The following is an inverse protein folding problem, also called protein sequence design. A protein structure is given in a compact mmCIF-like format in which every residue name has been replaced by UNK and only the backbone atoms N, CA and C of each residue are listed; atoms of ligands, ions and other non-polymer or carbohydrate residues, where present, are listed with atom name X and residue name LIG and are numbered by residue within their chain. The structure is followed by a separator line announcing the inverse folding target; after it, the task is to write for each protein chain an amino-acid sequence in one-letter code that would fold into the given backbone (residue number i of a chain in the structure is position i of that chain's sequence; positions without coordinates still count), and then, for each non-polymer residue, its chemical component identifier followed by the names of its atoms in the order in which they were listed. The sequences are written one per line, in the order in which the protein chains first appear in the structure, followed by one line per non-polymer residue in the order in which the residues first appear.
data_IF_381429821409
#
_entry.id   IF_381429821409
#
_cell.length_a   1.000
_cell.length_b   1.000
_cell.length_c   1.000
_cell.angle_alpha   90.00
_cell.angle_beta   90.00
_cell.angle_gamma   90.00
#
_symmetry.space_group_name_H-M   'P 1'
#
loop_
_entity.id
_entity.type
_entity.pdbx_description
1 polymer ?
#
# COMPACT_ATOMS: atom_id res chain seq x y z
N UNK A 1 -56.00 -21.26 -38.56
CA UNK A 1 -54.02 -21.22 -38.68
C UNK A 1 -53.97 -21.51 -37.79
N UNK A 2 -53.30 -22.72 -37.63
CA UNK A 2 -52.24 -23.31 -36.12
C UNK A 2 -50.70 -23.21 -36.45
N UNK A 3 -49.97 -22.79 -36.30
CA UNK A 3 -48.88 -23.10 -35.93
C UNK A 3 -47.99 -24.17 -34.99
N UNK A 4 -47.15 -24.83 -35.42
CA UNK A 4 -47.05 -25.95 -34.86
C UNK A 4 -45.33 -26.44 -34.87
N UNK A 5 -44.70 -25.94 -33.71
CA UNK A 5 -43.59 -26.54 -33.32
C UNK A 5 -43.32 -27.48 -32.55
N UNK A 6 -41.95 -28.45 -32.63
CA UNK A 6 -42.15 -29.50 -32.05
C UNK A 6 -40.75 -29.40 -30.96
N UNK A 7 -41.41 -30.26 -30.27
CA UNK A 7 -40.40 -30.74 -28.80
C UNK A 7 -39.54 -31.95 -29.78
N UNK A 8 -38.47 -32.00 -28.91
CA UNK A 8 -37.65 -33.15 -29.42
C UNK A 8 -36.77 -33.49 -28.20
N UNK A 9 -36.67 -35.07 -28.15
CA UNK A 9 -36.09 -36.15 -27.17
C UNK A 9 -35.80 -37.51 -28.15
N UNK A 10 -35.70 -38.30 -27.60
CA UNK A 10 -34.73 -38.16 -26.32
C UNK A 10 -32.93 -38.53 -26.68
N UNK A 11 -32.27 -39.80 -26.35
CA UNK A 11 -32.06 -40.82 -25.59
C UNK A 11 -31.43 -40.87 -24.37
N UNK A 12 -31.87 -41.54 -23.12
CA UNK A 12 -31.55 -42.89 -22.47
C UNK A 12 -29.84 -43.18 -22.73
N UNK A 13 -30.11 -43.17 -20.98
CA UNK A 13 -28.30 -43.18 -20.32
C UNK A 13 -28.65 -44.80 -20.92
N UNK A 14 -27.54 -45.59 -20.19
CA UNK A 14 -26.90 -46.85 -19.87
C UNK A 14 -26.16 -47.67 -21.16
N UNK A 15 -24.57 -47.71 -20.49
CA UNK A 15 -23.88 -49.31 -19.98
C UNK A 15 -22.74 -49.14 -19.35
N UNK A 16 -22.81 -49.91 -18.23
CA UNK A 16 -22.28 -49.59 -17.35
C UNK A 16 -20.62 -50.84 -17.46
N UNK A 17 -19.55 -50.11 -16.74
CA UNK A 17 -18.74 -51.08 -16.13
C UNK A 17 -17.80 -50.65 -15.47
N UNK A 18 -17.50 -50.89 -14.43
CA UNK A 18 -16.67 -50.67 -13.38
C UNK A 18 -15.20 -52.36 -13.03
N UNK A 19 -13.85 -51.30 -12.69
CA UNK A 19 -13.42 -52.50 -12.54
C UNK A 19 -12.83 -51.80 -11.21
N UNK A 20 -12.47 -51.87 -9.95
CA UNK A 20 -11.84 -51.75 -8.90
C UNK A 20 -11.01 -52.37 -8.67
N UNK A 21 -9.65 -52.29 -8.13
CA UNK A 21 -9.00 -53.15 -7.44
C UNK A 21 -7.39 -52.45 -7.35
N UNK A 22 -7.21 -51.95 -5.86
CA UNK A 22 -6.36 -52.24 -4.75
C UNK A 22 -4.83 -51.77 -5.35
N UNK A 23 -3.93 -50.72 -4.44
CA UNK A 23 -3.08 -50.41 -3.89
C UNK A 23 -1.76 -51.68 -4.29
N UNK A 24 -0.54 -51.37 -4.73
CA UNK A 24 0.73 -51.64 -4.39
C UNK A 24 2.00 -50.73 -4.53
N UNK A 25 2.32 -50.67 -3.44
CA UNK A 25 3.57 -49.47 -3.24
C UNK A 25 4.66 -49.76 -4.01
N UNK A 26 4.73 -48.10 -4.20
CA UNK A 26 6.18 -47.92 -5.25
C UNK A 26 6.14 -46.21 -5.18
N UNK A 27 6.88 -45.28 -4.03
CA UNK A 27 7.10 -44.30 -4.08
C UNK A 27 9.07 -44.85 -4.19
N UNK A 28 9.28 -44.35 -5.61
CA UNK A 28 10.57 -45.00 -6.27
C UNK A 28 10.83 -43.74 -5.68
N UNK A 29 11.76 -43.19 -4.83
CA UNK A 29 12.92 -42.04 -4.93
C UNK A 29 14.03 -42.09 -5.94
N UNK A 30 13.88 -41.89 -6.86
CA UNK A 30 15.12 -41.45 -7.85
C UNK A 30 16.24 -40.69 -7.17
N UNK A 31 17.58 -41.40 -7.15
CA UNK A 31 18.65 -40.63 -6.59
C UNK A 31 18.68 -39.90 -8.03
N UNK A 32 18.60 -38.66 -8.04
CA UNK A 32 19.71 -38.00 -9.31
C UNK A 32 20.52 -37.89 -8.65
N UNK A 33 22.05 -38.67 -9.13
CA UNK A 33 23.13 -38.38 -8.73
C UNK A 33 23.54 -37.14 -9.57
N UNK A 34 25.02 -36.86 -9.07
CA UNK A 34 25.14 -35.48 -9.96
C UNK A 34 25.46 -35.73 -11.30
N UNK A 35 24.82 -35.10 -12.49
CA UNK A 35 25.09 -34.37 -13.56
C UNK A 35 24.20 -33.35 -13.95
N UNK A 36 24.78 -32.14 -13.22
CA UNK A 36 24.04 -30.87 -13.53
C UNK A 36 25.01 -30.70 -15.29
N UNK A 37 23.77 -30.79 -16.02
CA UNK A 37 23.94 -29.95 -17.69
C UNK A 37 23.48 -28.00 -17.02
N UNK A 38 24.34 -27.30 -17.31
CA UNK A 38 24.58 -26.29 -17.49
C UNK A 38 23.62 -25.92 -18.31
N UNK A 39 22.34 -25.47 -18.11
CA UNK A 39 21.04 -24.31 -18.76
C UNK A 39 21.23 -22.93 -18.46
N UNK A 40 21.99 -21.61 -19.28
CA UNK A 40 22.34 -20.66 -19.02
C UNK A 40 21.42 -19.89 -18.85
N UNK A 41 20.65 -19.99 -17.54
CA UNK A 41 19.47 -19.28 -16.72
C UNK A 41 20.05 -18.48 -15.89
N UNK A 42 20.41 -17.17 -16.83
CA UNK A 42 21.08 -16.13 -15.81
C UNK A 42 20.44 -15.48 -14.48
N UNK A 43 20.77 -16.04 -12.95
CA UNK A 43 20.08 -16.18 -12.24
C UNK A 43 20.30 -14.24 -11.45
N UNK A 44 20.15 -13.31 -12.28
CA UNK A 44 20.22 -12.22 -12.14
C UNK A 44 19.47 -11.67 -10.39
N UNK A 45 20.69 -11.94 -9.61
CA UNK A 45 20.86 -11.78 -7.81
C UNK A 45 21.00 -10.13 -8.28
N UNK A 46 19.78 -8.88 -8.43
CA UNK A 46 20.36 -7.62 -8.15
C UNK A 46 20.84 -7.16 -7.18
N UNK A 47 22.02 -7.22 -7.05
CA UNK A 47 22.62 -6.96 -6.25
C UNK A 47 22.84 -5.22 -6.28
N UNK A 48 22.75 -4.37 -5.36
CA UNK A 48 22.73 -3.03 -5.15
C UNK A 48 24.45 -2.40 -5.63
N UNK A 49 24.62 -2.03 -6.59
CA UNK A 49 25.99 -1.87 -7.39
C UNK A 49 26.92 -0.84 -6.52
N UNK A 50 25.61 -0.20 -5.45
CA UNK A 50 26.48 1.35 -4.67
C UNK A 50 26.42 2.07 -5.36
N UNK A 51 25.99 2.33 -6.92
CA UNK A 51 25.95 3.43 -7.63
C UNK A 51 25.26 4.67 -7.25
N UNK A 52 23.52 4.03 -6.81
CA UNK A 52 22.61 5.12 -6.26
C UNK A 52 22.62 4.66 -4.96
N UNK A 53 22.80 5.97 -4.12
CA UNK A 53 22.17 6.16 -2.45
C UNK A 53 21.20 6.73 -2.50
N UNK A 54 19.98 5.73 -2.14
CA UNK A 54 18.75 6.49 -1.80
C UNK A 54 18.52 7.33 -0.53
N UNK A 55 19.32 7.13 0.52
CA UNK A 55 19.72 8.14 1.43
C UNK A 55 20.07 9.43 1.09
N UNK A 56 21.22 9.86 -0.13
CA UNK A 56 21.49 11.11 -0.49
C UNK A 56 20.58 11.50 -1.49
N UNK A 57 19.63 10.79 -1.99
CA UNK A 57 18.46 11.13 -3.18
C UNK A 57 17.38 11.69 -2.25
N UNK A 58 17.05 10.80 -1.33
CA UNK A 58 15.94 11.21 -0.66
C UNK A 58 16.18 12.80 -0.01
N UNK A 59 17.08 12.64 0.83
CA UNK A 59 17.65 14.00 1.63
C UNK A 59 18.11 15.26 0.56
N UNK A 60 17.75 14.69 -0.46
CA UNK A 60 18.17 16.24 -1.58
C UNK A 60 17.03 16.50 -2.12
N UNK A 61 15.78 15.87 -2.00
CA UNK A 61 14.55 16.30 -2.07
C UNK A 61 13.87 16.41 -0.84
N UNK A 62 13.76 16.20 -0.14
CA UNK A 62 13.01 16.01 0.99
C UNK A 62 12.12 17.41 1.04
N UNK A 63 13.17 18.40 1.47
CA UNK A 63 13.05 19.66 1.88
C UNK A 63 12.20 20.35 0.52
N UNK A 64 12.84 20.22 -0.99
CA UNK A 64 12.84 20.77 -1.89
C UNK A 64 11.88 20.46 -2.61
N UNK A 65 11.28 19.22 -2.87
CA UNK A 65 10.38 18.68 -3.39
C UNK A 65 9.27 18.43 -2.88
N UNK A 66 9.02 17.22 -1.54
CA UNK A 66 8.61 16.35 -1.42
C UNK A 66 7.66 17.23 -0.39
N UNK A 67 8.18 18.24 0.77
CA UNK A 67 7.32 18.97 1.52
C UNK A 67 6.36 20.01 0.51
N UNK A 68 6.71 20.66 -0.16
CA UNK A 68 6.32 21.11 -1.03
C UNK A 68 5.05 20.46 -1.38
N UNK A 69 5.10 19.90 -2.47
CA UNK A 69 4.77 19.00 -3.19
C UNK A 69 3.09 18.55 -2.34
N UNK A 70 3.61 17.83 -0.91
CA UNK A 70 2.67 17.62 -0.06
C UNK A 70 1.70 19.01 0.24
N UNK A 71 2.64 19.79 0.98
CA UNK A 71 1.28 20.93 1.30
C UNK A 71 0.96 21.84 0.22
N UNK A 72 1.24 22.00 -0.89
CA UNK A 72 0.33 22.38 -2.16
C UNK A 72 -0.99 21.45 -2.52
N UNK A 73 -0.87 20.76 -2.33
CA UNK A 73 -1.64 19.45 -3.04
C UNK A 73 -2.69 18.75 -1.94
N UNK A 74 -2.27 19.02 -0.51
CA UNK A 74 -2.72 18.72 0.87
C UNK A 74 -4.39 18.77 0.64
N UNK A 75 -5.30 18.19 0.86
CA UNK A 75 -6.96 18.51 0.82
C UNK A 75 -7.32 18.33 2.53
N UNK A 76 -8.13 19.09 2.92
CA UNK A 76 -8.74 19.50 4.33
C UNK A 76 -9.21 17.75 4.96
N UNK A 77 -9.17 16.85 5.44
CA UNK A 77 -9.48 15.80 5.92
C UNK A 77 -10.74 15.32 5.91
N UNK A 78 -12.03 16.26 6.67
CA UNK A 78 -13.23 16.51 6.62
C UNK A 78 -13.55 16.25 5.14
N UNK A 79 -13.20 17.57 4.56
CA UNK A 79 -13.45 17.16 3.02
C UNK A 79 -12.98 16.16 2.18
N UNK A 80 -11.79 15.45 2.31
CA UNK A 80 -11.65 14.93 1.53
C UNK A 80 -12.39 13.41 1.77
N UNK A 81 -12.51 12.81 2.97
CA UNK A 81 -13.26 12.32 3.65
C UNK A 81 -15.20 11.86 3.63
N UNK A 82 -15.08 12.71 3.30
CA UNK A 82 -16.59 13.40 3.26
C UNK A 82 -17.00 12.93 1.95
N UNK A 83 -16.41 13.62 0.56
CA UNK A 83 -16.53 13.03 -0.92
C UNK A 83 -15.73 11.71 -0.98
N UNK A 84 -14.70 11.50 -0.79
CA UNK A 84 -14.38 9.88 -0.69
C UNK A 84 -15.62 9.07 -0.22
N UNK A 85 -16.41 9.25 0.63
CA UNK A 85 -17.53 8.85 1.03
C UNK A 85 -18.97 8.60 0.05
N UNK A 86 -19.10 9.48 0.01
CA UNK A 86 -20.23 10.30 -0.81
C UNK A 86 -20.58 10.64 -2.68
N UNK A 87 -19.27 10.61 -3.16
CA UNK A 87 -18.96 10.78 -4.25
C UNK A 87 -17.31 10.75 -5.08
N UNK A 88 -17.07 9.26 -4.54
CA UNK A 88 -15.43 8.82 -4.89
C UNK A 88 -15.08 8.85 -5.80
N UNK A 89 -15.59 8.61 -7.27
CA UNK A 89 -14.87 8.86 -8.64
C UNK A 89 -14.59 10.42 -8.69
N UNK A 90 -15.35 11.59 -8.15
CA UNK A 90 -15.43 12.97 -7.97
C UNK A 90 -13.64 13.42 -7.00
N UNK A 91 -14.02 12.81 -5.79
CA UNK A 91 -12.54 12.96 -4.81
C UNK A 91 -11.63 12.36 -5.97
N UNK A 92 -11.35 11.11 -6.90
CA UNK A 92 -10.00 10.76 -7.70
C UNK A 92 -9.89 11.57 -8.61
N UNK A 93 -10.96 12.31 -9.49
CA UNK A 93 -10.51 13.02 -10.13
C UNK A 93 -10.27 14.45 -10.08
N UNK A 94 -10.85 14.97 -9.00
CA UNK A 94 -9.99 16.50 -8.28
C UNK A 94 -8.37 16.31 -7.67
N UNK A 95 -8.23 14.94 -6.91
CA UNK A 95 -7.29 14.92 -5.70
C UNK A 95 -6.46 13.77 -5.83
N UNK A 96 -7.00 12.87 -6.61
CA UNK A 96 -6.38 11.20 -6.86
C UNK A 96 -5.53 11.29 -7.81
N UNK A 97 -4.07 10.83 -7.01
CA UNK A 97 -2.74 11.09 -7.70
C UNK A 97 -2.43 9.03 -7.91
N UNK A 98 -2.11 8.83 -8.95
CA UNK A 98 -1.47 7.38 -8.95
C UNK A 98 -0.27 7.09 -9.82
N UNK A 99 0.71 6.26 -10.02
CA UNK A 99 2.26 6.76 -10.46
C UNK A 99 1.36 5.67 -12.16
N UNK A 100 0.60 4.70 -11.87
CA UNK A 100 0.51 3.95 -12.97
C UNK A 100 -1.15 3.28 -12.68
N UNK A 101 -1.59 2.89 -14.07
CA UNK A 101 -3.26 2.80 -14.29
C UNK A 101 -3.89 1.59 -13.02
N UNK A 102 -2.72 1.08 -12.79
CA UNK A 102 -2.92 -0.35 -11.60
C UNK A 102 -2.81 0.16 -10.28
N UNK A 103 -1.88 1.27 -10.39
CA UNK A 103 -1.28 1.63 -8.83
C UNK A 103 -2.98 1.81 -8.10
N UNK A 104 -3.40 1.69 -6.51
CA UNK A 104 -4.03 2.61 -5.96
C UNK A 104 -3.90 4.13 -5.84
N UNK A 105 -5.05 4.69 -6.13
CA UNK A 105 -4.76 6.13 -5.91
C UNK A 105 -4.34 6.34 -4.38
N UNK A 106 -3.59 7.71 -4.50
CA UNK A 106 -2.73 8.29 -3.56
C UNK A 106 -3.73 9.41 -3.38
N UNK A 107 -3.36 9.94 -2.09
CA UNK A 107 -4.24 11.44 -1.64
C UNK A 107 -3.10 11.97 -0.38
N UNK A 108 -2.74 13.82 -0.85
CA UNK A 108 -2.01 14.41 0.38
C UNK A 108 -3.15 14.86 1.28
N UNK A 109 -3.33 14.22 2.78
CA UNK A 109 -3.97 15.12 3.58
C UNK A 109 -3.95 15.96 4.58
N UNK A 110 -4.38 17.19 5.04
CA UNK A 110 -4.19 18.07 6.17
C UNK A 110 -5.35 17.55 6.92
N UNK A 111 -4.72 18.53 8.27
CA UNK A 111 -5.90 18.73 9.43
C UNK A 111 -5.68 18.64 10.86
N UNK A 112 -6.87 18.82 11.48
CA UNK A 112 -6.46 19.33 13.17
C UNK A 112 -7.30 18.44 14.00
N UNK A 113 -7.07 16.96 14.60
CA UNK A 113 -8.06 16.08 14.83
C UNK A 113 -7.64 15.75 16.31
N UNK A 114 -8.72 15.39 17.18
CA UNK A 114 -8.02 14.84 18.94
C UNK A 114 -7.92 13.34 17.91
N UNK A 115 -6.79 13.03 19.36
CA UNK A 115 -6.56 11.82 19.26
C UNK A 115 -7.31 11.45 20.02
N UNK A 116 -8.13 10.31 19.73
CA UNK A 116 -8.69 8.98 20.83
C UNK A 116 -8.13 7.88 21.36
N UNK A 117 -7.06 7.70 20.78
CA UNK A 117 -6.57 6.40 21.03
C UNK A 117 -4.86 6.15 20.33
N UNK A 118 -3.66 5.96 21.23
CA UNK A 118 -2.45 5.12 21.23
C UNK A 118 -2.36 3.82 20.70
N UNK A 119 -1.89 3.47 20.20
CA UNK A 119 -1.53 1.72 19.85
C UNK A 119 0.19 1.58 19.71
N UNK A 120 0.90 1.49 20.73
CA UNK A 120 2.16 1.00 20.87
C UNK A 120 2.67 -0.51 21.18
N UNK A 121 1.59 -1.71 21.24
CA UNK A 121 1.80 -2.50 21.35
C UNK A 121 2.38 -3.37 20.30
N UNK A 122 2.58 -2.44 19.14
CA UNK A 122 4.17 -3.60 18.09
C UNK A 122 4.71 -2.13 17.71
N UNK A 123 5.77 -2.79 16.66
CA UNK A 123 6.62 -1.66 16.40
C UNK A 123 6.01 -0.76 15.38
N UNK A 124 4.63 -1.32 14.50
CA UNK A 124 3.85 -0.91 13.80
C UNK A 124 3.11 0.18 14.13
N UNK A 125 3.58 1.19 15.02
CA UNK A 125 2.39 2.00 16.27
C UNK A 125 1.51 2.98 15.28
N UNK A 126 0.47 3.18 15.89
CA UNK A 126 -0.45 3.69 15.45
C UNK A 126 -1.29 4.87 16.52
N UNK A 127 -1.92 5.74 15.94
CA UNK A 127 -3.06 6.81 16.97
C UNK A 127 -3.71 6.70 16.01
N UNK A 128 -4.81 6.48 16.96
CA UNK A 128 -6.77 7.15 16.01
C UNK A 128 -7.01 8.37 16.33
N UNK A 129 -7.49 8.82 14.95
CA UNK A 129 -8.33 10.29 15.57
C UNK A 129 -9.40 10.35 15.73
N UNK A 130 -10.26 11.67 16.14
CA UNK A 130 -11.32 11.82 16.16
C UNK A 130 -12.30 12.12 14.68
N UNK A 131 -11.54 11.34 13.68
CA UNK A 131 -11.98 11.60 12.88
C UNK A 131 -12.65 10.50 11.51
N UNK A 132 -13.72 10.65 11.14
CA UNK A 132 -14.13 9.18 10.04
C UNK A 132 -13.98 9.13 8.91
N UNK A 133 -13.20 8.06 8.84
CA UNK A 133 -12.62 7.74 7.08
C UNK A 133 -13.93 7.44 5.96
N UNK A 134 -14.02 7.13 5.09
CA UNK A 134 -15.19 7.33 4.26
C UNK A 134 -15.79 5.77 4.52
N UNK A 135 -15.05 4.54 4.92
CA UNK A 135 -15.23 3.25 5.42
C UNK A 135 -16.30 3.53 7.06
N UNK A 136 -16.18 4.49 7.25
CA UNK A 136 -17.18 4.64 8.77
C UNK A 136 -16.31 4.45 9.86
N UNK A 137 -14.89 4.22 9.80
CA UNK A 137 -14.03 4.23 11.41
C UNK A 137 -12.74 5.51 11.60
N UNK A 138 -12.55 5.28 12.49
CA UNK A 138 -11.59 6.20 12.78
C UNK A 138 -10.44 6.26 12.00
N UNK A 139 -9.64 7.50 11.47
CA UNK A 139 -8.82 7.57 11.02
C UNK A 139 -7.00 7.34 11.25
N UNK A 140 -6.71 6.60 10.82
CA UNK A 140 -5.33 6.58 11.55
C UNK A 140 -3.91 7.14 10.67
N UNK A 141 -3.25 7.55 11.93
CA UNK A 141 -1.92 8.06 11.69
C UNK A 141 -0.83 7.18 12.06
N UNK A 142 0.06 6.62 11.27
CA UNK A 142 1.66 6.17 11.43
C UNK A 142 2.22 6.59 12.48
N UNK A 143 2.87 6.24 13.56
CA UNK A 143 3.69 6.79 15.03
C UNK A 143 4.87 6.01 15.18
N UNK A 144 4.69 4.49 14.78
CA UNK A 144 5.77 3.83 14.75
C UNK A 144 7.08 3.96 14.13
N UNK A 145 8.20 2.72 14.75
CA UNK A 145 9.34 2.90 14.12
C UNK A 145 9.18 1.40 12.89
N UNK A 146 8.53 1.20 12.98
CA UNK A 146 8.33 0.54 11.87
C UNK A 146 7.10 1.00 10.89
N UNK A 147 7.63 1.81 9.85
CA UNK A 147 6.41 2.78 9.09
C UNK A 147 5.92 1.58 7.80
N UNK A 148 4.86 1.15 7.49
CA UNK A 148 4.38 0.40 6.27
C UNK A 148 3.81 1.20 5.28
N UNK A 149 3.91 0.66 3.95
CA UNK A 149 3.55 1.51 2.35
C UNK A 149 4.48 2.12 1.76
N UNK A 150 4.12 2.42 1.01
CA UNK A 150 5.08 3.57 0.00
C UNK A 150 4.20 5.06 -0.60
N UNK A 151 2.66 5.69 0.54
CA UNK A 151 2.36 6.28 -0.17
C UNK A 151 2.82 7.72 -0.44
N UNK A 152 3.88 7.99 0.35
CA UNK A 152 4.96 9.24 0.27
C UNK A 152 5.20 9.37 -0.67
N UNK A 153 5.96 8.31 -1.25
CA UNK A 153 7.10 7.94 -2.38
C UNK A 153 5.87 7.58 -4.07
N UNK A 154 4.48 6.99 -3.51
CA UNK A 154 3.51 7.03 -4.43
C UNK A 154 2.76 8.17 -5.07
N UNK A 155 2.65 9.42 -4.10
CA UNK A 155 2.38 10.60 -3.88
C UNK A 155 2.98 11.69 -4.90
N UNK A 156 4.42 11.09 -5.37
CA UNK A 156 5.09 12.38 -6.10
C UNK A 156 5.14 11.82 -7.71
N UNK A 157 4.64 12.81 -8.25
CA UNK A 157 4.69 12.96 -9.69
C UNK A 157 6.07 13.05 -10.64
N UNK A 158 6.79 13.15 -9.61
CA UNK A 158 8.76 13.31 -10.11
C UNK A 158 9.63 11.72 -9.76
N UNK A 159 8.93 10.81 -9.27
CA UNK A 159 9.64 9.82 -8.60
C UNK A 159 9.02 8.37 -9.53
N UNK A 160 9.65 8.55 -10.77
CA UNK A 160 9.05 7.36 -11.79
C UNK A 160 9.51 6.07 -11.61
N UNK A 161 9.13 4.96 -11.60
CA UNK A 161 10.27 3.66 -11.39
C UNK A 161 11.31 3.49 -13.11
N UNK A 162 11.04 4.28 -14.01
CA UNK A 162 11.38 4.85 -15.43
C UNK A 162 12.58 5.52 -14.90
N UNK A 163 13.24 6.22 -13.38
CA UNK A 163 14.25 7.29 -12.91
C UNK A 163 15.42 6.00 -12.74
N UNK A 164 15.13 4.92 -12.05
CA UNK A 164 15.75 4.19 -11.12
C UNK A 164 16.00 2.64 -11.92
N UNK A 165 17.45 1.73 -12.05
CA UNK A 165 18.16 0.88 -12.45
C UNK A 165 17.16 -0.32 -12.81
N UNK A 166 16.83 -0.38 -11.38
CA UNK A 166 16.00 -1.47 -11.26
C UNK A 166 14.86 -1.35 -9.85
N UNK A 167 14.18 -2.61 -9.66
CA UNK A 167 13.27 -2.04 -8.33
C UNK A 167 13.78 -2.73 -7.31
N UNK A 168 14.90 -2.99 -6.82
CA UNK A 168 15.45 -2.75 -5.66
C UNK A 168 15.75 -1.33 -5.01
N UNK A 169 16.08 -0.39 -6.18
CA UNK A 169 16.48 0.96 -5.90
C UNK A 169 15.31 1.56 -5.49
N UNK A 170 14.10 1.45 -6.32
CA UNK A 170 12.50 2.30 -6.34
C UNK A 170 12.45 1.85 -5.16
N UNK A 171 12.48 0.79 -4.54
CA UNK A 171 12.33 0.40 -3.14
C UNK A 171 12.40 0.53 -1.78
N UNK A 172 13.97 1.34 -2.04
CA UNK A 172 15.02 1.68 -1.29
C UNK A 172 14.35 3.11 -1.23
N UNK A 173 14.20 3.62 -2.45
CA UNK A 173 13.42 5.26 -2.16
C UNK A 173 12.54 5.15 -1.01
N UNK A 174 11.46 4.38 -1.40
CA UNK A 174 10.64 4.37 -0.58
C UNK A 174 10.90 4.02 1.10
N UNK A 175 11.61 3.43 1.35
CA UNK A 175 12.21 2.65 2.44
C UNK A 175 12.89 3.91 3.17
N UNK A 176 13.33 4.86 2.48
CA UNK A 176 14.28 6.02 3.00
C UNK A 176 13.32 7.04 3.09
N UNK A 177 12.54 7.65 2.15
CA UNK A 177 11.35 8.06 2.55
C UNK A 177 10.82 7.94 3.87
N UNK A 178 10.53 6.92 4.53
CA UNK A 178 10.02 6.17 5.56
C UNK A 178 11.01 6.49 6.57
N UNK A 179 12.20 5.99 6.69
CA UNK A 179 12.94 6.71 7.25
C UNK A 179 13.31 7.96 7.78
N UNK A 180 13.30 8.75 6.54
CA UNK A 180 13.45 9.98 7.22
C UNK A 180 12.20 10.66 7.42
N UNK A 181 10.87 10.23 7.47
CA UNK A 181 10.02 10.45 8.08
C UNK A 181 10.34 10.30 9.74
N UNK A 182 10.75 9.03 10.12
CA UNK A 182 10.85 8.90 11.23
C UNK A 182 12.00 9.67 11.91
N UNK A 183 12.88 10.04 11.45
CA UNK A 183 14.10 11.02 11.90
C UNK A 183 13.40 12.22 12.35
N UNK A 184 13.01 12.93 11.50
CA UNK A 184 12.63 14.19 11.38
C UNK A 184 11.47 14.46 11.54
N UNK A 185 10.05 13.71 12.48
CA UNK A 185 8.68 13.67 12.74
C UNK A 185 8.36 13.01 13.99
N UNK A 186 8.76 11.46 13.73
CA UNK A 186 8.56 10.94 15.13
C UNK A 186 9.72 10.52 15.98
N UNK A 187 10.83 11.02 15.63
CA UNK A 187 11.99 10.81 16.69
C UNK A 187 11.78 11.32 17.96
N UNK A 188 10.84 12.53 18.08
CA UNK A 188 11.25 13.63 19.38
C UNK A 188 9.79 13.45 19.86
N UNK A 189 9.18 12.68 19.40
CA UNK A 189 7.72 12.71 19.60
C UNK A 189 7.78 11.60 20.66
N UNK A 190 6.68 12.13 21.82
CA UNK A 190 6.46 11.70 23.30
C UNK A 190 4.82 10.87 22.68
N UNK A 191 5.18 9.47 22.30
CA UNK A 191 3.77 8.71 21.75
C UNK A 191 2.43 8.67 22.43
N UNK A 192 3.37 8.30 23.72
CA UNK A 192 2.25 8.16 24.96
C UNK A 192 1.36 9.42 25.39
N UNK A 193 2.00 10.47 25.41
CA UNK A 193 1.30 11.82 25.69
C UNK A 193 0.37 12.33 24.63
N UNK A 194 0.38 11.76 23.49
CA UNK A 194 -0.69 12.34 22.45
C UNK A 194 -2.10 11.84 22.86
N UNK A 195 -2.26 10.68 23.53
CA UNK A 195 -3.68 10.34 23.96
C UNK A 195 -4.25 11.61 24.28
N UNK A 196 -5.66 11.83 24.09
CA UNK A 196 -6.47 13.23 24.19
C UNK A 196 -6.34 14.24 23.94
N UNK A 197 -5.27 15.01 23.08
CA UNK A 197 -4.46 15.95 22.88
C UNK A 197 -5.16 16.20 20.79
N UNK A 198 -5.03 17.09 21.31
CA UNK A 198 -5.27 17.97 19.89
C UNK A 198 -3.56 17.50 19.08
N UNK A 199 -4.14 17.29 17.10
CA UNK A 199 -2.45 17.24 16.71
C UNK A 199 -2.96 17.64 15.06
N UNK A 200 -2.35 18.52 15.00
CA UNK A 200 -1.83 18.89 13.13
C UNK A 200 -0.90 18.04 12.75
N UNK A 201 -1.58 17.70 11.47
CA UNK A 201 -1.13 16.22 10.24
C UNK A 201 -1.15 17.06 9.28
N UNK A 202 0.18 16.38 8.41
CA UNK A 202 0.23 16.30 6.87
C UNK A 202 0.97 15.18 6.34
N UNK A 203 0.27 14.83 5.55
CA UNK A 203 0.57 13.01 5.84
C UNK A 203 -0.15 13.01 4.04
N UNK A 204 0.67 11.55 3.45
CA UNK A 204 -0.42 10.87 2.28
C UNK A 204 -0.68 9.29 2.99
N UNK A 205 -1.63 9.32 2.13
CA UNK A 205 -2.28 7.79 2.36
C UNK A 205 -2.54 7.14 1.01
N UNK A 206 -2.61 5.72 0.96
CA UNK A 206 -3.34 4.86 0.08
C UNK A 206 -4.59 4.41 0.11
N UNK A 207 -5.36 5.19 -0.76
CA UNK A 207 -6.77 5.05 -0.67
C UNK A 207 -7.29 3.81 -1.72
N UNK A 208 -8.06 2.23 -0.40
CA UNK A 208 -8.78 0.96 -2.14
C UNK A 208 -9.95 1.84 -1.08
N UNK A 209 -11.25 0.96 -1.59
CA UNK A 209 -12.29 1.60 -1.24
C UNK A 209 -12.72 0.26 -0.05
N UNK A 210 -13.76 0.83 0.79
CA UNK A 210 -14.19 -0.40 1.64
C UNK A 210 -12.91 -0.50 2.74
N UNK A 211 -11.48 -0.05 2.98
CA UNK A 211 -10.08 -0.06 3.80
C UNK A 211 -10.40 1.02 4.57
N UNK A 212 -10.37 0.65 5.68
CA UNK A 212 -9.95 1.72 6.49
C UNK A 212 -7.96 3.02 5.88
N UNK A 213 -8.76 4.15 6.68
CA UNK A 213 -7.29 5.32 6.19
C UNK A 213 -6.23 4.96 7.63
N UNK A 214 -4.85 4.64 6.93
CA UNK A 214 -3.94 4.82 7.27
C UNK A 214 -2.53 5.70 7.06
N UNK A 215 -2.90 6.73 7.18
CA UNK A 215 -1.80 7.80 6.58
C UNK A 215 -0.58 8.12 7.65
N UNK A 216 0.62 8.11 6.64
CA UNK A 216 1.84 8.57 6.23
C UNK A 216 2.06 10.04 6.67
N UNK A 217 2.27 10.35 7.96
CA UNK A 217 2.71 12.03 8.33
C UNK A 217 3.63 12.32 7.75
N UNK A 218 4.34 13.91 7.17
CA UNK A 218 5.04 14.38 6.75
C UNK A 218 5.58 15.46 7.78
N UNK A 219 4.30 15.61 8.26
CA UNK A 219 4.12 16.64 9.57
C UNK A 219 3.05 16.27 11.04
N UNK A 220 3.46 15.78 11.68
CA UNK A 220 2.72 15.69 13.06
C UNK A 220 3.10 16.10 14.16
N UNK A 221 2.24 17.52 14.66
CA UNK A 221 2.33 18.35 15.95
C UNK A 221 1.42 18.55 16.62
N UNK A 222 1.89 18.02 18.25
CA UNK A 222 0.78 18.17 19.02
C UNK A 222 0.70 19.76 19.53
N UNK A 223 -1.13 19.94 19.64
CA UNK A 223 -0.73 21.29 20.24
C UNK A 223 -0.26 21.32 21.99
N UNK A 224 -0.18 22.00 22.70
CA UNK A 224 0.27 22.56 24.02
C UNK A 224 -0.70 22.48 25.07
#
# INVERSE_FOLDING_TARGET
MHMKIRDSAPPVFGLMLVVFLTFGSGCTIVRHDDDQKEEDGEISIYFDTGEFDATVYVDSIWNERVLPRIREQAVEADTLFGMLKEEPDTAIEKYGYRIEITAPFNFMVSGTAKVISVNTESAASTISLDLTGPDGKPVEIQIGPVMKGTAVRDSMDFINFDDFTNQLEFANVSRELNNKIKAVVLNDLDREALQGKMVDFLGAFQWVEGKSILITPVELKPEE
#
